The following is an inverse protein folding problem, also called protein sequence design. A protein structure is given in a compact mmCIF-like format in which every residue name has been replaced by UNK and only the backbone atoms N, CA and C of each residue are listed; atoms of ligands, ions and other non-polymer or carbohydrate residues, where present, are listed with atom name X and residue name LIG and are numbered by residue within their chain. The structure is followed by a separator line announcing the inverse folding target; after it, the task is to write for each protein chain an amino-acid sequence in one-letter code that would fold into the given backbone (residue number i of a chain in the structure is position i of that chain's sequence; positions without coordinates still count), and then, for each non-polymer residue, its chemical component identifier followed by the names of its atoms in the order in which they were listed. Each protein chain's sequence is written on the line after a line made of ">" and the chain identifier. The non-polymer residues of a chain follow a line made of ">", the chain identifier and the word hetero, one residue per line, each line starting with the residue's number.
data_IF_299822177793
#
_entry.id   IF_299822177793
#
_cell.length_a   1.000
_cell.length_b   1.000
_cell.length_c   1.000
_cell.angle_alpha   90.00
_cell.angle_beta   90.00
_cell.angle_gamma   90.00
#
_symmetry.space_group_name_H-M   'P 1'
#
loop_
_entity.id
_entity.type
_entity.pdbx_description
1 polymer ?
#
# COMPACT_ATOMS: atom_id res chain seq x y z
N UNK A 1 1.27 -7.48 45.34
CA UNK A 1 1.89 -6.85 44.27
C UNK A 1 3.22 -6.22 44.27
N UNK A 2 4.28 -6.54 43.25
CA UNK A 2 5.34 -5.80 43.25
C UNK A 2 5.56 -5.27 42.42
N UNK A 3 5.98 -3.82 42.10
CA UNK A 3 6.50 -3.02 41.45
C UNK A 3 6.72 -3.31 39.75
N UNK A 4 7.42 -4.40 40.08
CA UNK A 4 7.60 -5.01 38.49
C UNK A 4 6.37 -5.82 37.93
N UNK A 5 5.48 -6.61 38.55
CA UNK A 5 3.93 -6.81 37.76
C UNK A 5 2.71 -5.91 36.81
N UNK A 6 3.47 -4.30 38.48
CA UNK A 6 2.55 -3.27 37.66
C UNK A 6 2.87 -2.77 36.28
N UNK A 7 4.38 -2.83 36.50
CA UNK A 7 5.13 -2.72 35.14
C UNK A 7 4.95 -3.21 33.85
N UNK A 8 4.91 -4.85 34.21
CA UNK A 8 4.70 -5.89 33.00
C UNK A 8 3.14 -5.63 32.86
N UNK A 9 2.23 -4.95 33.52
CA UNK A 9 0.56 -4.61 33.00
C UNK A 9 0.60 -3.46 32.55
N UNK A 10 1.31 -2.70 32.78
CA UNK A 10 1.02 -1.26 32.41
C UNK A 10 1.92 -1.30 30.68
N UNK A 11 3.22 -2.25 30.73
CA UNK A 11 3.81 -2.65 29.49
C UNK A 11 2.81 -3.41 28.54
N UNK A 12 2.62 -4.31 28.98
CA UNK A 12 1.15 -5.06 28.18
C UNK A 12 -0.06 -4.15 27.63
N UNK A 13 -0.53 -3.63 28.23
CA UNK A 13 -1.47 -2.35 28.25
C UNK A 13 -1.62 -1.30 27.06
N UNK A 14 -0.02 -0.83 27.18
CA UNK A 14 0.50 -0.05 26.43
C UNK A 14 0.73 -0.95 24.87
N UNK A 15 1.48 -2.06 24.86
CA UNK A 15 1.49 -3.24 23.94
C UNK A 15 0.34 -2.98 23.45
N UNK A 16 -0.58 -3.68 23.65
CA UNK A 16 -2.14 -3.64 23.49
C UNK A 16 -2.68 -2.41 22.49
N UNK A 17 -2.90 -1.59 23.78
CA UNK A 17 -3.53 -0.33 23.11
C UNK A 17 -2.83 -0.12 21.78
N UNK A 18 -1.30 0.28 21.75
CA UNK A 18 -0.44 0.46 20.19
C UNK A 18 -0.60 -0.35 19.28
N UNK A 19 -0.71 -1.67 19.51
CA UNK A 19 -1.63 -2.66 18.39
C UNK A 19 -2.82 -3.04 18.09
N UNK A 20 -3.88 -2.51 18.75
CA UNK A 20 -5.12 -1.55 18.29
C UNK A 20 -5.48 -0.55 18.07
N UNK A 21 -3.97 0.30 18.33
CA UNK A 21 -4.13 1.77 17.38
C UNK A 21 -3.10 1.04 16.04
N UNK A 22 -2.01 0.55 15.55
CA UNK A 22 -1.95 0.18 14.27
C UNK A 22 -2.48 -1.01 13.24
N UNK A 23 -3.98 -0.30 13.45
CA UNK A 23 -4.90 -0.87 12.11
C UNK A 23 -4.30 -1.06 11.32
N UNK A 24 -2.74 -0.79 10.80
CA UNK A 24 -2.00 -0.72 9.87
C UNK A 24 -1.07 -2.55 9.86
N UNK A 25 -0.74 -2.73 11.20
CA UNK A 25 -0.29 -4.09 11.07
C UNK A 25 -1.07 -4.81 11.10
N UNK A 26 -2.37 -4.94 11.34
CA UNK A 26 -3.92 -5.80 11.18
C UNK A 26 -3.99 -5.65 9.76
N UNK A 27 -3.37 -5.34 8.58
CA UNK A 27 -3.36 -6.04 7.45
C UNK A 27 -3.15 -7.16 7.08
N UNK A 28 -4.12 -8.08 6.79
CA UNK A 28 -3.44 -9.03 5.85
C UNK A 28 -3.03 -9.30 5.25
N UNK A 29 -1.92 -9.82 4.95
CA UNK A 29 -0.58 -10.06 4.02
C UNK A 29 -1.43 -11.13 3.01
N UNK A 30 -1.47 -10.80 1.85
CA UNK A 30 -1.70 -12.10 0.96
C UNK A 30 -0.78 -13.97 1.11
N UNK A 31 -2.13 -14.21 1.04
CA UNK A 31 -1.38 -15.76 1.77
C UNK A 31 -0.65 -15.87 0.58
N UNK A 32 -0.70 -15.74 -0.62
CA UNK A 32 0.35 -16.22 -2.09
C UNK A 32 1.40 -15.45 -1.74
N UNK A 33 1.23 -14.58 -1.11
CA UNK A 33 2.50 -13.43 -0.85
C UNK A 33 3.44 -13.90 0.29
N UNK A 34 2.82 -14.43 1.24
CA UNK A 34 4.04 -15.04 2.22
C UNK A 34 4.38 -16.20 2.06
N UNK A 35 3.44 -17.23 1.63
CA UNK A 35 4.29 -18.52 1.03
C UNK A 35 5.63 -17.94 -0.16
N UNK A 36 4.92 -17.30 -1.21
CA UNK A 36 6.37 -17.17 -2.00
C UNK A 36 7.39 -16.42 -1.34
N UNK A 37 6.96 -15.30 -0.13
CA UNK A 37 8.26 -15.35 0.58
C UNK A 37 8.81 -16.13 1.49
N UNK A 38 8.28 -17.23 1.83
CA UNK A 38 8.82 -18.54 2.57
C UNK A 38 9.30 -19.01 1.66
N UNK A 39 8.84 -20.00 0.81
CA UNK A 39 9.32 -20.50 -0.80
C UNK A 39 11.00 -19.93 -1.33
N UNK A 40 10.86 -18.72 -1.07
CA UNK A 40 11.67 -17.84 -1.63
C UNK A 40 12.71 -17.97 -0.09
N UNK A 41 12.71 -17.50 1.02
CA UNK A 41 13.60 -17.53 1.71
C UNK A 41 14.44 -18.66 2.41
N UNK A 42 13.38 -19.85 1.90
CA UNK A 42 14.10 -21.79 1.77
C UNK A 42 15.06 -21.74 1.40
N UNK A 43 14.47 -21.24 -0.15
CA UNK A 43 15.84 -21.60 -1.02
C UNK A 43 17.02 -20.81 -1.38
N UNK A 44 17.01 -20.06 -0.71
CA UNK A 44 17.97 -18.73 -0.97
C UNK A 44 18.84 -18.39 0.68
N UNK A 45 19.66 -17.80 0.24
CA UNK A 45 20.95 -18.02 1.48
C UNK A 45 20.77 -16.25 1.91
N UNK A 46 20.64 -16.21 3.38
CA UNK A 46 20.16 -15.45 4.13
C UNK A 46 21.22 -13.91 3.46
N UNK A 47 22.25 -14.21 3.32
CA UNK A 47 23.43 -13.18 2.87
C UNK A 47 22.77 -12.85 1.04
N UNK A 48 21.77 -13.40 0.20
CA UNK A 48 21.56 -12.85 -1.00
C UNK A 48 19.92 -12.22 -0.63
N UNK A 49 19.22 -12.59 0.28
CA UNK A 49 18.33 -11.61 0.90
C UNK A 49 18.65 -10.61 1.03
N UNK A 50 19.59 -10.67 2.18
CA UNK A 50 20.05 -8.72 2.30
C UNK A 50 20.79 -7.83 1.16
N UNK A 51 21.19 -8.81 0.17
CA UNK A 51 21.94 -7.93 -0.91
C UNK A 51 20.71 -7.44 -2.00
N UNK A 52 19.17 -8.48 -2.01
CA UNK A 52 17.99 -7.72 -3.07
C UNK A 52 17.80 -6.80 -2.33
N UNK A 53 17.90 -6.82 -0.60
CA UNK A 53 17.14 -5.51 0.25
C UNK A 53 17.85 -4.41 -0.12
N UNK A 54 19.12 -4.57 0.12
CA UNK A 54 19.90 -3.44 -0.19
C UNK A 54 19.94 -2.84 -1.49
N UNK A 55 20.15 -3.69 -2.56
CA UNK A 55 20.34 -3.46 -4.18
C UNK A 55 18.80 -2.97 -4.58
N UNK A 56 17.59 -3.48 -4.41
CA UNK A 56 16.44 -3.06 -4.88
C UNK A 56 16.05 -1.44 -5.07
N UNK A 57 16.54 -0.82 -3.95
CA UNK A 57 16.10 0.80 -3.79
C UNK A 57 17.80 1.60 -4.70
N UNK A 58 18.34 1.05 -4.41
CA UNK A 58 20.02 1.69 -5.25
C UNK A 58 19.42 2.36 -6.58
N UNK A 59 19.18 1.69 -7.76
CA UNK A 59 18.87 2.51 -8.84
C UNK A 59 17.82 3.36 -8.99
N UNK A 60 16.58 3.36 -7.70
CA UNK A 60 16.14 4.59 -7.60
C UNK A 60 16.68 5.90 -6.71
N UNK A 61 18.00 5.38 -6.23
CA UNK A 61 18.69 6.31 -5.10
C UNK A 61 19.85 6.85 -6.29
N UNK A 62 20.40 5.88 -6.98
CA UNK A 62 21.17 6.67 -8.21
C UNK A 62 20.13 7.57 -8.89
N UNK A 63 19.42 7.51 -9.44
CA UNK A 63 18.58 8.58 -10.17
C UNK A 63 18.57 9.95 -9.59
N UNK A 64 18.15 9.58 -8.29
CA UNK A 64 17.59 10.99 -7.52
C UNK A 64 18.71 11.22 -7.00
N UNK A 65 20.37 11.12 -6.60
CA UNK A 65 21.31 11.52 -6.40
C UNK A 65 21.77 12.65 -7.45
N UNK A 66 22.03 11.93 -9.06
CA UNK A 66 22.31 11.92 -10.37
C UNK A 66 21.66 13.65 -10.70
N UNK A 67 20.11 13.39 -10.49
CA UNK A 67 19.81 14.44 -10.36
C UNK A 67 19.74 15.72 -9.41
N UNK A 68 20.08 15.73 -8.28
CA UNK A 68 20.24 16.13 -6.92
C UNK A 68 21.34 16.70 -6.87
N UNK A 69 22.55 16.12 -7.52
CA UNK A 69 24.10 16.69 -8.05
C UNK A 69 23.92 17.63 -9.06
N UNK A 70 22.90 18.25 -9.75
CA UNK A 70 22.80 19.23 -10.45
C UNK A 70 23.14 20.55 -9.75
N UNK A 71 24.45 20.90 -10.01
CA UNK A 71 24.53 22.30 -9.58
C UNK A 71 23.68 23.67 -9.21
N UNK A 72 22.84 24.11 -8.25
CA UNK A 72 22.01 25.35 -8.30
C UNK A 72 22.89 26.55 -8.12
N UNK A 73 22.49 27.55 -8.69
CA UNK A 73 22.74 28.89 -8.79
C UNK A 73 21.96 29.52 -7.21
N UNK A 74 22.52 30.96 -6.65
CA UNK A 74 21.59 31.04 -5.68
C UNK A 74 19.98 32.10 -6.18
N UNK A 75 18.91 31.45 -5.57
CA UNK A 75 17.75 31.51 -5.92
C UNK A 75 17.60 33.53 -6.33
N UNK A 76 18.39 33.96 -5.62
CA UNK A 76 18.90 35.45 -5.70
C UNK A 76 19.02 36.24 -7.13
N UNK A 77 19.93 35.21 -7.67
CA UNK A 77 20.03 35.57 -9.11
C UNK A 77 19.19 35.71 -9.90
N UNK A 78 17.87 35.54 -9.52
CA UNK A 78 16.69 35.85 -10.47
C UNK A 78 16.06 34.43 -11.10
N UNK A 79 14.88 34.60 -12.06
CA UNK A 79 14.51 33.48 -12.74
C UNK A 79 15.16 33.48 -14.07
N UNK A 80 15.76 34.31 -14.50
CA UNK A 80 17.11 34.00 -16.24
C UNK A 80 18.36 33.24 -15.59
N UNK A 81 18.68 33.83 -14.41
CA UNK A 81 20.23 32.61 -14.06
C UNK A 81 19.79 31.23 -13.33
N UNK A 82 18.29 30.63 -13.71
CA UNK A 82 17.81 29.66 -12.70
C UNK A 82 17.39 28.43 -13.79
N UNK A 83 17.93 28.56 -14.45
CA UNK A 83 17.49 27.60 -15.61
C UNK A 83 18.38 25.93 -15.36
N UNK A 84 19.11 25.89 -14.33
CA UNK A 84 19.22 24.73 -13.92
C UNK A 84 18.89 24.25 -13.13
N UNK A 85 17.98 25.35 -12.14
CA UNK A 85 16.86 24.66 -11.53
C UNK A 85 15.96 23.82 -11.77
N UNK A 86 15.40 24.30 -13.00
CA UNK A 86 14.50 24.23 -14.22
C UNK A 86 14.25 22.94 -14.68
N UNK A 87 15.46 22.82 -14.61
CA UNK A 87 16.02 21.10 -15.70
C UNK A 87 16.17 20.00 -14.58
N UNK A 88 16.58 20.19 -12.77
CA UNK A 88 16.50 19.76 -12.29
C UNK A 88 15.03 19.30 -11.72
N UNK A 89 14.17 20.22 -11.68
CA UNK A 89 12.99 20.16 -11.10
C UNK A 89 12.04 19.48 -12.61
N UNK A 90 12.14 19.60 -13.52
CA UNK A 90 11.59 19.16 -14.85
C UNK A 90 12.15 17.38 -14.42
N UNK A 91 13.30 17.23 -14.53
CA UNK A 91 13.99 15.78 -13.96
C UNK A 91 13.20 14.95 -13.15
N UNK A 92 12.88 15.83 -11.78
CA UNK A 92 11.69 15.14 -10.68
C UNK A 92 10.83 14.71 -11.25
N UNK A 93 9.99 15.59 -11.87
CA UNK A 93 8.77 15.50 -12.11
C UNK A 93 8.42 14.52 -13.13
N UNK A 94 9.63 13.94 -14.23
CA UNK A 94 9.50 13.07 -14.80
C UNK A 94 9.57 11.44 -14.30
N UNK A 95 10.41 11.61 -12.95
CA UNK A 95 10.40 10.51 -12.31
C UNK A 95 9.32 10.41 -11.24
N UNK A 96 8.40 11.46 -10.53
CA UNK A 96 7.47 10.70 -9.88
C UNK A 96 6.42 10.96 -10.79
N UNK A 97 5.96 11.60 -12.00
CA UNK A 97 4.88 11.41 -13.09
C UNK A 97 4.64 10.06 -13.79
N UNK A 98 6.35 9.48 -13.78
CA UNK A 98 6.23 8.28 -14.36
C UNK A 98 5.96 7.16 -12.73
N UNK A 99 6.41 7.27 -11.75
CA UNK A 99 6.13 6.80 -10.32
C UNK A 99 4.36 5.96 -10.30
N UNK A 100 3.90 7.21 -10.68
CA UNK A 100 2.34 7.38 -10.17
C UNK A 100 1.42 6.70 -11.36
N UNK A 101 2.46 6.58 -12.63
CA UNK A 101 1.79 5.91 -14.32
C UNK A 101 2.00 4.86 -14.04
N UNK A 102 3.01 4.09 -13.58
CA UNK A 102 3.76 2.80 -14.15
C UNK A 102 2.65 1.71 -12.68
N UNK A 103 2.50 1.80 -11.50
CA UNK A 103 1.19 1.18 -10.71
C UNK A 103 -0.24 1.04 -11.97
N UNK A 104 -0.56 1.91 -12.23
CA UNK A 104 -2.12 2.08 -13.33
C UNK A 104 -1.80 0.55 -13.53
N UNK A 105 -0.96 0.57 -14.45
CA UNK A 105 -0.95 -0.95 -15.01
C UNK A 105 -1.20 -2.00 -14.48
N UNK A 106 -0.84 -2.26 -13.04
CA UNK A 106 -0.94 -3.16 -12.49
C UNK A 106 -2.46 -2.99 -11.44
N UNK A 107 -3.03 -1.86 -11.15
CA UNK A 107 -4.12 -1.72 -10.69
C UNK A 107 -5.38 -1.82 -11.21
N UNK A 108 -5.24 -1.82 -12.58
CA UNK A 108 -5.44 -2.11 -14.16
C UNK A 108 -5.64 -2.95 -14.93
N UNK A 109 -5.18 -4.26 -15.18
CA UNK A 109 -4.81 -4.87 -15.98
C UNK A 109 -5.52 -4.50 -17.44
N UNK A 110 -6.80 -4.38 -17.76
CA UNK A 110 -7.39 -4.03 -19.17
C UNK A 110 -7.10 -3.07 -19.63
N UNK A 111 -6.51 -2.15 -19.01
CA UNK A 111 -5.25 -0.71 -19.73
C UNK A 111 -4.49 -0.79 -20.76
N UNK A 112 -4.45 -0.86 -21.44
CA UNK A 112 -3.50 -1.20 -23.03
C UNK A 112 -2.44 0.16 -23.02
N UNK A 113 -1.74 0.16 -21.72
CA UNK A 113 -0.95 1.31 -21.64
C UNK A 113 0.63 0.18 -22.04
N UNK A 114 0.86 0.82 -22.98
CA UNK A 114 2.52 0.23 -23.72
C UNK A 114 3.01 0.76 -22.33
N UNK A 115 4.55 0.53 -23.03
CA UNK A 115 5.61 1.31 -22.08
C UNK A 115 5.95 2.68 -23.05
N UNK A 116 5.93 2.45 -24.04
CA UNK A 116 6.21 4.39 -24.89
C UNK A 116 5.01 4.95 -24.63
N UNK A 117 3.90 4.92 -25.01
CA UNK A 117 2.86 5.49 -24.67
C UNK A 117 2.92 6.43 -23.06
N UNK A 118 2.82 5.67 -21.69
CA UNK A 118 3.50 5.97 -21.05
C UNK A 118 4.29 7.16 -20.62
N UNK A 119 5.60 6.98 -21.13
CA UNK A 119 6.86 7.62 -21.48
C UNK A 119 6.60 9.10 -21.36
N UNK A 120 5.86 8.75 -22.64
CA UNK A 120 5.43 9.93 -23.82
C UNK A 120 4.60 11.10 -23.30
N UNK A 121 3.51 10.33 -22.53
CA UNK A 121 2.44 11.34 -21.54
C UNK A 121 3.43 11.88 -20.51
N UNK A 122 3.86 11.21 -19.18
CA UNK A 122 4.58 11.64 -18.39
C UNK A 122 5.79 12.96 -19.12
N UNK A 123 5.91 12.52 -19.80
CA UNK A 123 7.50 13.43 -20.50
C UNK A 123 6.45 14.51 -20.80
N UNK A 124 4.96 14.51 -21.89
CA UNK A 124 4.51 16.00 -22.23
C UNK A 124 3.47 16.68 -20.89
N UNK A 125 3.39 15.87 -19.68
CA UNK A 125 2.89 16.05 -18.71
C UNK A 125 3.42 17.15 -17.91
N UNK A 126 5.16 16.64 -17.72
CA UNK A 126 6.14 17.36 -17.25
C UNK A 126 6.75 18.55 -17.75
N UNK A 127 6.41 18.70 -19.03
CA UNK A 127 6.99 19.67 -19.84
C UNK A 127 5.87 20.99 -19.35
N UNK A 128 4.43 20.17 -19.85
CA UNK A 128 3.23 21.08 -19.35
C UNK A 128 3.22 21.67 -17.79
N UNK A 129 3.75 20.59 -16.80
CA UNK A 129 3.79 21.02 -15.61
C UNK A 129 4.81 22.03 -15.28
N UNK A 130 6.13 21.91 -15.56
CA UNK A 130 7.40 23.16 -16.19
C UNK A 130 6.81 24.27 -16.36
N UNK A 131 6.45 24.07 -17.72
CA UNK A 131 6.17 25.51 -18.44
C UNK A 131 4.82 26.02 -17.48
N UNK A 132 3.91 25.66 -16.50
CA UNK A 132 2.95 25.90 -15.78
C UNK A 132 3.70 26.63 -15.05
N UNK A 133 4.41 25.95 -13.80
CA UNK A 133 5.40 26.33 -12.61
C UNK A 133 6.36 27.80 -13.15
N UNK A 134 6.96 27.82 -14.49
CA UNK A 134 7.66 28.88 -14.73
C UNK A 134 6.65 30.16 -15.34
N UNK A 135 5.51 29.87 -15.52
CA UNK A 135 4.54 30.97 -15.61
C UNK A 135 4.21 31.41 -14.90
N UNK A 136 3.84 30.78 -13.55
CA UNK A 136 3.57 31.33 -12.21
C UNK A 136 4.99 31.75 -11.43
N UNK A 137 5.71 31.22 -11.75
CA UNK A 137 7.40 32.14 -11.11
C UNK A 137 7.69 33.50 -11.82
N UNK A 138 6.98 33.68 -13.06
CA UNK A 138 7.22 34.75 -13.58
C UNK A 138 6.12 35.67 -13.37
N UNK A 139 4.82 35.39 -13.28
CA UNK A 139 3.55 36.00 -12.82
C UNK A 139 3.86 36.58 -11.43
N UNK A 140 4.21 35.65 -10.63
CA UNK A 140 4.16 36.30 -8.72
C UNK A 140 5.72 36.27 -7.98
N UNK A 141 6.54 36.12 -8.94
CA UNK A 141 7.40 36.44 -8.58
C UNK A 141 8.88 35.09 -8.34
N UNK A 142 10.00 35.20 -8.46
CA UNK A 142 10.95 34.13 -8.08
C UNK A 142 11.65 34.19 -6.88
N UNK A 143 12.30 33.30 -6.33
CA UNK A 143 11.60 31.97 -5.97
C UNK A 143 10.22 31.12 -5.71
N UNK A 144 9.64 30.65 -6.58
CA UNK A 144 8.32 29.96 -6.55
C UNK A 144 8.18 29.29 -5.03
N UNK A 145 7.45 29.59 -3.72
CA UNK A 145 7.45 28.79 -2.59
C UNK A 145 7.05 27.31 -3.15
N UNK A 146 7.60 26.33 -3.02
CA UNK A 146 6.71 25.06 -3.54
C UNK A 146 6.96 24.28 -4.81
N UNK A 147 7.95 25.31 -5.89
CA UNK A 147 8.09 24.56 -7.09
C UNK A 147 7.98 23.60 -7.85
N UNK A 148 8.40 22.61 -7.14
CA UNK A 148 8.69 20.79 -7.44
C UNK A 148 7.07 20.16 -6.98
N UNK A 149 5.82 20.72 -6.24
CA UNK A 149 4.62 20.38 -5.68
C UNK A 149 3.88 21.46 -7.08
N UNK A 150 4.05 22.45 -7.25
CA UNK A 150 3.15 23.28 -8.50
C UNK A 150 3.59 22.47 -9.60
N UNK A 151 4.50 22.08 -10.19
CA UNK A 151 4.86 21.58 -11.11
C UNK A 151 4.23 20.06 -10.88
N UNK A 152 4.48 18.98 -10.53
CA UNK A 152 3.77 18.01 -10.34
C UNK A 152 2.42 18.14 -10.30
N UNK A 153 1.51 18.84 -9.47
CA UNK A 153 0.06 19.09 -9.47
C UNK A 153 -0.20 19.52 -10.73
N UNK A 154 0.49 20.31 -11.34
CA UNK A 154 0.18 20.78 -13.12
C UNK A 154 0.17 19.41 -13.98
N UNK A 155 1.36 19.15 -13.69
CA UNK A 155 1.52 17.74 -14.72
C UNK A 155 0.58 16.34 -14.01
N UNK A 156 0.57 16.19 -13.46
CA UNK A 156 -0.81 14.96 -12.80
C UNK A 156 -2.22 16.01 -13.31
N UNK A 157 -2.48 16.97 -13.36
CA UNK A 157 -4.16 17.30 -13.71
C UNK A 157 -4.25 16.96 -15.33
N UNK A 158 -3.14 17.24 -15.76
CA UNK A 158 -2.50 17.54 -17.43
C UNK A 158 -2.70 15.55 -17.89
N UNK A 159 -2.05 14.85 -17.40
CA UNK A 159 -2.00 13.53 -17.20
C UNK A 159 -3.07 12.83 -17.04
N UNK A 160 -4.18 13.38 -15.62
CA UNK A 160 -5.66 12.52 -15.17
C UNK A 160 -6.54 12.99 -16.55
N UNK A 161 -6.20 14.64 -17.40
CA UNK A 161 -7.14 14.94 -18.43
C UNK A 161 -6.90 14.17 -19.37
N UNK A 162 -5.38 13.61 -20.07
CA UNK A 162 -4.95 12.69 -20.98
C UNK A 162 -5.36 11.29 -20.85
N UNK A 163 -5.44 10.74 -20.08
CA UNK A 163 -5.95 9.59 -19.29
C UNK A 163 -7.66 9.57 -19.23
N UNK A 164 -8.54 10.56 -18.66
CA UNK A 164 -10.10 10.81 -19.23
C UNK A 164 -9.87 10.79 -20.46
N UNK A 165 -9.34 11.36 -21.34
CA UNK A 165 -9.64 11.49 -22.95
C UNK A 165 -9.15 10.46 -23.80
N UNK A 166 -8.40 9.41 -23.55
CA UNK A 166 -7.99 8.62 -23.98
C UNK A 166 -8.79 7.27 -23.57
N UNK A 167 -8.88 6.98 -22.25
CA UNK A 167 -9.53 5.86 -21.59
C UNK A 167 -10.87 5.82 -20.51
N UNK A 168 -11.72 6.98 -21.01
CA UNK A 168 -12.82 7.37 -20.23
C UNK A 168 -13.93 6.94 -20.32
N UNK A 169 -14.03 6.37 -21.75
CA UNK A 169 -15.02 5.33 -22.19
C UNK A 169 -15.31 4.22 -21.81
N UNK A 170 -13.86 3.59 -21.83
CA UNK A 170 -13.35 1.89 -20.77
C UNK A 170 -13.38 1.78 -19.39
N UNK A 171 -13.39 3.21 -18.84
CA UNK A 171 -13.48 3.53 -17.57
C UNK A 171 -15.26 3.51 -17.32
N UNK A 172 -16.10 4.38 -17.89
CA UNK A 172 -17.04 4.60 -17.80
C UNK A 172 -18.09 3.46 -17.95
N UNK A 173 -17.36 1.85 -18.90
CA UNK A 173 -17.97 0.62 -19.14
C UNK A 173 -17.47 -0.35 -17.54
N UNK A 174 -16.00 -0.38 -17.18
CA UNK A 174 -15.51 -1.21 -16.47
C UNK A 174 -15.58 -0.31 -14.75
N UNK A 175 -16.90 -0.19 -14.49
CA UNK A 175 -16.95 0.02 -13.22
C UNK A 175 -15.55 -0.28 -12.05
N UNK A 176 -15.21 -1.20 -11.96
CA UNK A 176 -14.07 -2.12 -11.16
C UNK A 176 -12.62 -1.19 -11.44
N UNK A 177 -12.28 -1.68 -12.78
CA UNK A 177 -11.19 -0.57 -13.05
C UNK A 177 -11.30 0.75 -12.82
N UNK A 178 -12.69 1.36 -13.03
CA UNK A 178 -12.37 2.81 -12.35
C UNK A 178 -12.81 3.10 -10.99
N UNK A 179 -13.14 2.30 -9.88
CA UNK A 179 -12.74 2.18 -8.98
C UNK A 179 -11.17 2.34 -8.41
N UNK A 180 -10.77 1.03 -8.96
CA UNK A 180 -9.31 0.84 -8.38
C UNK A 180 -8.51 1.88 -9.07
N UNK A 181 -8.66 2.60 -10.01
CA UNK A 181 -7.81 4.03 -10.09
C UNK A 181 -8.44 5.19 -9.25
N UNK A 182 -9.34 5.61 -9.07
CA UNK A 182 -9.68 6.53 -8.60
C UNK A 182 -9.08 6.58 -7.05
N UNK A 183 -8.85 4.84 -6.35
CA UNK A 183 -8.81 4.80 -5.18
C UNK A 183 -6.56 4.87 -5.51
N UNK A 184 -6.39 4.16 -6.96
CA UNK A 184 -4.90 4.77 -6.86
C UNK A 184 -4.53 6.22 -6.70
N UNK A 185 -4.78 6.51 -7.26
CA UNK A 185 -5.25 8.48 -7.64
C UNK A 185 -5.36 8.99 -6.28
N UNK A 186 -6.53 8.53 -5.50
CA UNK A 186 -6.76 9.33 -4.13
C UNK A 186 -5.41 8.76 -3.01
N UNK A 187 -4.85 7.61 -3.51
CA UNK A 187 -3.99 7.03 -2.06
C UNK A 187 -2.11 8.21 -2.91
N UNK A 188 -1.93 8.36 -4.03
CA UNK A 188 -0.87 9.30 -4.46
C UNK A 188 -1.41 10.67 -4.07
N UNK A 189 -2.55 10.75 -4.28
CA UNK A 189 -2.62 12.36 -3.88
C UNK A 189 -2.84 12.41 -1.76
N UNK A 190 -3.06 11.75 -1.25
CA UNK A 190 -2.53 11.57 0.05
C UNK A 190 -1.55 11.75 0.25
N UNK A 191 -0.60 11.16 -0.53
CA UNK A 191 0.99 10.78 -0.34
C UNK A 191 1.59 12.15 -0.50
N UNK A 192 1.33 12.62 -1.82
CA UNK A 192 1.46 14.33 -1.62
C UNK A 192 1.38 15.17 -0.84
N UNK A 193 0.31 14.90 -0.07
CA UNK A 193 0.02 16.02 1.45
C UNK A 193 1.10 15.62 2.01
N UNK A 194 1.86 14.86 2.34
CA UNK A 194 3.46 14.66 3.09
C UNK A 194 4.45 15.90 2.86
N UNK A 195 4.39 15.77 1.59
CA UNK A 195 4.97 16.91 1.52
C UNK A 195 4.67 18.56 1.33
N UNK A 196 3.88 18.90 1.87
CA UNK A 196 2.99 19.70 2.47
C UNK A 196 3.02 19.68 4.10
N UNK A 197 3.04 18.64 4.24
CA UNK A 197 3.04 18.93 5.96
C UNK A 197 4.21 18.68 6.52
N UNK A 198 5.33 17.94 6.03
CA UNK A 198 6.39 18.64 6.84
C UNK A 198 7.19 19.57 6.51
N UNK A 199 7.20 20.63 5.59
CA UNK A 199 7.90 21.73 5.65
C UNK A 199 6.95 22.90 6.04
N UNK A 200 5.39 22.48 6.07
CA UNK A 200 5.18 23.55 7.05
C UNK A 200 5.23 23.31 9.14
N UNK A 201 5.19 21.91 9.36
CA UNK A 201 5.74 21.84 10.20
C UNK A 201 7.17 22.38 10.80
N UNK A 202 7.85 21.81 9.34
CA UNK A 202 9.67 22.22 9.92
C UNK A 202 9.58 23.65 9.75
N UNK A 203 8.99 24.48 9.57
CA UNK A 203 8.82 25.95 9.42
C UNK A 203 8.18 26.44 11.17
N UNK A 204 7.37 25.96 11.46
CA UNK A 204 6.69 25.76 13.19
C UNK A 204 7.83 25.34 14.19
N UNK A 205 8.49 24.19 13.61
CA UNK A 205 9.89 23.61 14.40
C UNK A 205 10.77 24.69 14.94
N UNK A 206 11.06 25.06 13.69
CA UNK A 206 12.42 25.87 13.36
C UNK A 206 11.88 27.33 14.31
N UNK A 207 10.72 27.94 14.45
CA UNK A 207 10.22 28.97 15.13
C UNK A 207 9.88 28.74 16.84
N UNK A 208 10.16 27.58 17.75
CA UNK A 208 9.64 27.17 18.67
C UNK A 208 11.18 27.20 19.61
N UNK A 209 11.70 27.05 20.53
CA UNK A 209 12.77 26.44 21.45
C UNK A 209 12.33 26.36 23.02
N UNK A 210 13.11 25.15 23.25
CA UNK A 210 13.14 24.29 24.49
C UNK A 210 11.93 23.17 24.78
N UNK A 211 11.48 23.10 25.74
CA UNK A 211 10.29 22.18 25.88
C UNK A 211 9.07 22.45 24.84
N UNK A 212 8.83 23.62 24.15
CA UNK A 212 7.94 23.58 23.30
C UNK A 212 8.40 22.78 21.83
N UNK A 213 9.95 22.76 21.43
CA UNK A 213 10.33 22.46 20.25
C UNK A 213 10.38 20.91 20.42
N UNK A 214 10.50 20.28 22.10
CA UNK A 214 10.40 18.94 22.34
C UNK A 214 9.00 18.33 22.02
N UNK A 215 8.30 19.06 22.61
CA UNK A 215 6.83 18.95 22.60
C UNK A 215 6.21 18.79 20.69
N UNK A 216 6.41 19.71 20.17
CA UNK A 216 6.32 19.53 18.71
C UNK A 216 7.06 18.08 18.10
N UNK A 217 8.57 17.93 18.27
CA UNK A 217 8.80 16.68 18.02
C UNK A 217 8.04 15.19 18.48
N UNK A 218 7.18 14.86 19.91
CA UNK A 218 6.50 14.01 20.06
C UNK A 218 5.26 13.81 19.84
N UNK A 219 4.82 15.30 18.58
CA UNK A 219 3.71 15.13 17.93
C UNK A 219 3.94 13.60 16.17
N UNK A 220 5.37 14.46 16.15
CA UNK A 220 5.82 13.54 14.64
C UNK A 220 5.19 11.93 14.42
N UNK A 221 5.11 10.97 15.29
CA UNK A 221 5.04 10.10 15.66
C UNK A 221 3.05 9.77 15.59
N UNK A 222 2.65 11.08 16.57
CA UNK A 222 1.04 11.09 16.25
C UNK A 222 0.85 11.43 15.14
N UNK A 223 1.20 12.10 14.08
CA UNK A 223 0.74 12.32 13.04
C UNK A 223 0.72 11.21 12.24
N UNK A 224 2.76 10.55 12.23
CA UNK A 224 2.65 9.24 11.48
C UNK A 224 1.57 7.89 11.52
N UNK A 225 1.26 7.95 12.77
CA UNK A 225 -0.20 6.94 13.21
C UNK A 225 -1.06 7.48 12.69
N UNK A 226 -2.15 8.51 12.82
CA UNK A 226 -3.26 9.14 12.06
C UNK A 226 -3.12 8.31 10.64
N UNK A 227 -2.15 9.12 9.85
CA UNK A 227 -1.64 8.80 8.48
C UNK A 227 -1.72 7.80 8.37
N UNK A 228 -0.74 6.77 8.51
CA UNK A 228 -1.10 5.72 8.74
C UNK A 228 -2.14 4.60 8.63
N UNK A 229 -2.96 4.90 9.64
CA UNK A 229 -4.16 4.39 10.13
C UNK A 229 -5.71 5.55 8.93
N UNK A 230 -5.39 6.51 8.40
CA UNK A 230 -6.03 7.19 7.32
C UNK A 230 -5.91 5.96 5.92
N UNK A 231 -4.67 5.81 5.73
CA UNK A 231 -4.41 5.36 4.76
C UNK A 231 -4.73 3.05 4.32
N UNK A 232 -4.55 2.99 6.29
CA UNK A 232 -5.09 1.53 6.53
C UNK A 232 -6.65 1.02 6.31
N UNK A 233 -7.21 2.36 6.31
CA UNK A 233 -9.12 2.15 6.33
C UNK A 233 -8.70 2.38 4.89
N UNK A 234 -8.40 2.67 3.67
CA UNK A 234 -8.46 3.11 2.50
C UNK A 234 -8.05 2.37 1.44
N UNK A 235 -7.12 1.36 2.50
CA UNK A 235 -6.51 -0.32 1.81
C UNK A 235 -7.35 -1.23 1.94
N UNK A 236 -8.16 -1.37 2.87
CA UNK A 236 -8.82 -2.78 3.40
C UNK A 236 -9.42 -3.72 2.25
N UNK A 237 -9.61 -3.33 1.39
CA UNK A 237 -9.97 -4.35 -0.13
C UNK A 237 -8.21 -4.56 -0.86
N UNK A 238 -7.17 -4.43 -0.66
CA UNK A 238 -6.21 -4.45 -0.92
C UNK A 238 -4.97 -4.38 0.03
N UNK A 239 -4.88 -4.94 1.19
CA UNK A 239 -4.05 -5.28 2.31
C UNK A 239 -2.80 -5.15 1.60
N UNK A 240 -2.10 -6.18 1.12
CA UNK A 240 -1.15 -6.23 0.47
C UNK A 240 -0.39 -5.32 -0.06
N UNK A 241 -1.07 -4.22 -0.09
CA UNK A 241 0.13 -3.32 -0.84
C UNK A 241 0.05 -2.11 0.22
N UNK A 242 -0.61 -2.10 1.24
CA UNK A 242 0.07 -1.36 2.58
C UNK A 242 1.32 -1.56 3.28
N UNK A 243 1.89 -2.47 3.14
CA UNK A 243 3.62 -2.40 4.22
C UNK A 243 4.33 -1.55 2.83
N UNK A 244 3.79 -1.34 1.24
CA UNK A 244 4.50 -0.75 0.44
C UNK A 244 4.01 0.73 0.35
N UNK A 245 3.08 1.20 0.34
CA UNK A 245 1.88 2.31 0.02
C UNK A 245 2.24 3.08 0.92
N UNK A 246 2.10 2.55 2.39
CA UNK A 246 1.48 3.31 3.50
C UNK A 246 2.40 3.05 4.13
N UNK A 247 3.02 2.12 4.72
CA UNK A 247 4.12 1.90 5.86
C UNK A 247 5.44 2.61 5.23
N UNK A 248 5.81 1.93 4.73
CA UNK A 248 7.29 2.28 3.78
C UNK A 248 7.46 3.78 3.59
N UNK A 249 6.45 4.27 2.95
CA UNK A 249 6.10 5.86 2.27
C UNK A 249 6.12 6.72 3.67
N UNK A 250 5.62 6.18 4.63
CA UNK A 250 4.95 7.36 6.01
C UNK A 250 6.39 7.11 6.70
N UNK A 251 7.24 6.13 6.96
CA UNK A 251 8.83 5.82 7.22
C UNK A 251 9.50 7.00 7.15
N UNK A 252 9.20 6.95 5.73
CA UNK A 252 10.81 7.25 4.93
C UNK A 252 10.49 9.04 4.96
N UNK A 253 9.63 9.33 4.68
CA UNK A 253 9.20 11.02 4.63
C UNK A 253 9.35 11.17 6.22
N UNK A 254 9.23 10.35 7.73
CA UNK A 254 9.38 10.81 8.60
C UNK A 254 10.49 10.70 9.01
N UNK A 255 11.41 9.65 8.62
CA UNK A 255 12.90 10.14 9.00
C UNK A 255 13.72 11.27 7.93
N UNK A 256 13.28 11.42 6.80
CA UNK A 256 13.69 12.48 5.92
C UNK A 256 13.83 13.78 6.59
N UNK A 257 12.44 13.75 7.29
CA UNK A 257 11.93 14.77 7.92
C UNK A 257 12.69 15.54 9.22
N UNK A 258 13.00 14.43 9.88
CA UNK A 258 13.83 14.28 11.05
C UNK A 258 14.96 14.31 10.94
N UNK A 259 15.80 13.62 9.69
CA UNK A 259 17.42 14.30 9.13
C UNK A 259 17.35 15.78 8.80
N UNK A 260 16.48 16.40 8.44
CA UNK A 260 16.19 18.01 7.97
C UNK A 260 16.31 18.70 9.77
N UNK A 261 15.49 18.90 10.50
CA UNK A 261 15.96 19.16 11.49
C UNK A 261 16.62 18.92 12.73
N UNK A 262 17.24 17.61 12.86
CA UNK A 262 18.45 17.68 13.27
C UNK A 262 19.76 18.06 12.31
N UNK A 263 19.74 18.78 11.44
CA UNK A 263 21.24 18.93 10.65
C UNK A 263 21.52 20.36 11.23
N UNK A 264 20.35 21.05 11.69
CA UNK A 264 20.17 22.58 12.02
C UNK A 264 20.13 22.72 13.38
N UNK A 265 19.44 22.19 14.21
CA UNK A 265 18.77 22.00 15.45
C UNK A 265 18.86 21.79 17.29
N UNK A 266 18.81 20.50 16.80
CA UNK A 266 18.77 19.79 17.85
C UNK A 266 20.50 19.42 18.71
N UNK A 267 20.04 18.57 19.95
CA UNK A 267 20.88 17.83 20.83
C UNK A 267 21.07 16.59 20.15
N UNK A 268 22.38 16.20 19.88
CA UNK A 268 22.73 14.74 20.00
C UNK A 268 21.92 13.02 20.79
N UNK A 269 21.15 13.98 21.69
CA UNK A 269 20.43 12.68 22.73
C UNK A 269 18.94 12.55 21.94
N UNK A 270 18.83 14.00 21.67
CA UNK A 270 17.41 13.65 20.58
C UNK A 270 17.35 12.88 19.61
N UNK A 271 18.40 12.48 18.59
CA UNK A 271 18.64 11.81 17.37
C UNK A 271 18.84 10.27 17.77
N UNK A 272 19.84 10.12 18.82
CA UNK A 272 19.89 8.69 19.48
C UNK A 272 18.46 8.29 20.09
N UNK A 273 17.61 8.58 20.78
CA UNK A 273 16.35 8.69 21.28
C UNK A 273 15.55 7.93 19.94
N UNK A 274 15.34 9.27 18.91
CA UNK A 274 14.60 8.90 18.24
C UNK A 274 14.71 7.72 16.95
N UNK A 275 16.26 7.18 17.02
CA UNK A 275 16.69 6.51 15.90
C UNK A 275 16.34 4.97 17.26
N UNK A 276 16.24 4.97 18.12
CA UNK A 276 15.98 3.74 19.12
C UNK A 276 14.71 3.70 18.78
N UNK A 277 14.02 4.49 18.95
CA UNK A 277 12.39 3.99 18.92
C UNK A 277 12.30 3.39 17.41
N UNK A 278 12.45 4.41 16.17
CA UNK A 278 12.63 3.13 14.55
C UNK A 278 13.32 1.78 15.17
N UNK A 279 14.18 1.99 15.54
CA UNK A 279 14.82 0.24 15.71
C UNK A 279 13.60 -0.64 16.74
N UNK A 280 12.92 0.00 17.57
CA UNK A 280 11.98 -0.52 18.78
C UNK A 280 10.84 -1.11 17.40
N UNK A 281 10.15 0.03 16.57
CA UNK A 281 8.94 0.03 15.75
C UNK A 281 9.57 -0.97 14.74
N UNK A 282 10.72 -0.85 13.88
CA UNK A 282 10.78 -2.52 13.20
C UNK A 282 10.82 -3.45 13.63
N UNK A 283 11.89 -4.17 15.08
CA UNK A 283 11.60 -4.89 15.90
C UNK A 283 10.20 -5.43 15.93
N UNK A 284 9.23 -4.75 16.12
CA UNK A 284 7.77 -4.80 16.45
C UNK A 284 7.06 -5.33 15.05
N UNK A 285 7.56 -4.73 14.12
CA UNK A 285 7.02 -5.07 12.86
C UNK A 285 7.57 -5.88 12.34
N UNK A 286 8.94 -6.31 12.53
CA UNK A 286 9.09 -7.95 12.13
C UNK A 286 8.31 -8.99 12.95
N UNK A 287 8.49 -8.69 14.37
CA UNK A 287 7.69 -9.68 15.16
C UNK A 287 6.30 -10.15 14.82
N UNK A 288 5.54 -8.86 14.06
CA UNK A 288 4.17 -8.84 13.04
C UNK A 288 3.78 -10.02 12.08
N UNK A 289 4.65 -9.33 11.68
CA UNK A 289 5.02 -10.36 10.03
C UNK A 289 5.38 -11.59 10.19
N UNK A 290 6.35 -12.04 11.22
CA UNK A 290 6.52 -13.69 11.91
C UNK A 290 5.49 -14.23 12.20
N UNK A 291 4.67 -13.43 13.50
CA UNK A 291 3.50 -14.10 13.65
C UNK A 291 2.41 -14.32 13.01
N UNK A 292 2.50 -13.39 11.83
CA UNK A 292 1.36 -13.54 10.42
C UNK A 292 1.75 -15.02 9.72
N UNK A 293 3.10 -15.05 9.69
CA UNK A 293 2.99 -16.48 8.49
C UNK A 293 3.01 -17.65 9.33
N UNK A 294 3.80 -17.42 10.53
CA UNK A 294 3.12 -18.80 11.40
C UNK A 294 1.94 -18.87 11.57
N UNK A 295 1.06 -18.51 11.33
CA UNK A 295 -0.66 -18.25 11.88
C UNK A 295 -1.19 -18.61 10.51
N UNK A 296 -0.71 -18.21 9.18
CA UNK A 296 -0.95 -18.66 8.10
C UNK A 296 -1.17 -20.09 7.39
N UNK A 297 0.19 -20.30 8.24
CA UNK A 297 1.18 -21.82 7.67
C UNK A 297 0.66 -22.89 8.50
N UNK A 298 0.30 -22.41 9.76
CA UNK A 298 -0.06 -23.61 10.86
C UNK A 298 -1.25 -24.46 9.85
N UNK A 299 -2.63 -24.30 9.78
CA UNK A 299 -3.33 -24.99 8.98
C UNK A 299 -3.06 -25.48 7.81
N UNK A 300 -1.86 -25.29 7.21
CA UNK A 300 -1.77 -26.14 5.65
C UNK A 300 -0.73 -27.48 6.41
N UNK A 301 -0.28 -27.91 7.19
CA UNK A 301 0.52 -28.59 7.78
C UNK A 301 -0.22 -29.66 8.52
N UNK A 302 -1.60 -29.39 9.08
CA UNK A 302 -2.79 -30.82 9.15
C UNK A 302 -2.89 -31.60 8.06
N UNK A 303 -2.44 -32.93 7.97
CA UNK A 303 -2.58 -33.75 7.31
C UNK A 303 -4.70 -33.84 7.16
N UNK A 304 -5.38 -33.69 6.05
CA UNK A 304 -6.67 -33.94 6.26
C UNK A 304 -6.94 -34.90 7.18
N UNK A 305 -7.95 -35.22 8.06
CA UNK A 305 -8.35 -36.54 8.93
C UNK A 305 -8.57 -37.38 8.13
N UNK A 306 -7.70 -38.21 8.32
CA UNK A 306 -8.27 -39.58 7.59
C UNK A 306 -9.77 -40.27 7.45
N UNK A 307 -10.31 -40.36 6.78
CA UNK A 307 -11.87 -40.69 6.94
C UNK A 307 -11.55 -42.40 7.35
N UNK A 308 -11.96 -42.35 8.68
CA UNK A 308 -11.87 -43.59 9.05
C UNK A 308 -13.24 -44.23 8.58
N UNK A 309 -12.83 -45.00 8.28
CA UNK A 309 -13.92 -46.13 6.92
C UNK A 309 -13.95 -46.99 8.79
N UNK A 310 -14.87 -47.11 9.29
CA UNK A 310 -15.24 -48.38 10.36
C UNK A 310 -15.75 -49.72 9.49
N UNK A 311 -14.77 -50.94 9.44
CA UNK A 311 -15.63 -51.80 8.86
C UNK A 311 -16.52 -52.70 9.51
N UNK A 312 -17.35 -53.28 8.31
CA UNK A 312 -18.72 -54.49 8.40
C UNK A 312 -19.43 -54.16 10.32
N UNK A 313 -20.94 -53.97 9.65
CA UNK A 313 -21.59 -55.19 10.35
C UNK A 313 -22.39 -55.22 9.26
N UNK A 314 -22.08 -56.84 8.95
CA UNK A 314 -22.47 -57.68 8.30
C UNK A 314 -23.45 -58.40 8.58
N UNK A 315 -25.00 -58.45 8.87
CA UNK A 315 -25.75 -59.55 9.03
C UNK A 315 -27.26 -59.68 9.06
N UNK A 316 -28.08 -60.07 8.07
CA UNK A 316 -29.58 -60.69 7.98
C UNK A 316 -30.43 -59.50 7.08
N UNK A 317 -31.48 -60.18 6.40
CA UNK A 317 -31.83 -61.18 5.79
C UNK A 317 -32.79 -60.95 5.02
N UNK A 318 -33.08 -61.83 4.33
CA UNK A 318 -33.61 -61.16 3.02
C UNK A 318 -35.12 -61.98 3.17
N UNK A 319 -36.28 -61.19 2.50
CA UNK A 319 -37.65 -61.42 1.81
C UNK A 319 -38.28 -61.99 2.95
N UNK A 320 -39.68 -60.83 3.09
CA UNK A 320 -40.94 -61.30 2.64
C UNK A 320 -41.89 -59.93 2.75
N UNK A 321 -42.73 -59.81 1.95
CA UNK A 321 -43.99 -59.09 1.13
C UNK A 321 -44.88 -60.06 1.31
N UNK A 322 -46.09 -59.21 0.63
CA UNK A 322 -46.64 -58.04 0.72
C UNK A 322 -48.30 -58.07 2.09
N UNK A 323 -48.94 -56.57 1.80
CA UNK A 323 -50.38 -56.43 2.37
C UNK A 323 -51.00 -55.36 2.42
N UNK A 324 -52.22 -54.61 2.25
CA UNK A 324 -52.57 -53.47 2.46
C UNK A 324 -53.96 -52.84 3.28
N UNK A 325 -53.92 -51.90 3.78
CA UNK A 325 -54.93 -51.13 3.41
C UNK A 325 -55.47 -49.70 4.53
N UNK A 326 -56.34 -48.93 3.76
CA UNK A 326 -56.49 -48.35 4.58
C UNK A 326 -57.38 -47.04 5.62
N UNK A 327 -56.95 -45.72 5.04
CA UNK A 327 -58.06 -44.84 5.78
C UNK A 327 -57.39 -43.51 7.18
N UNK A 328 -57.75 -42.22 6.89
CA UNK A 328 -58.29 -41.43 7.45
C UNK A 328 -57.65 -40.75 8.76
N UNK A 329 -57.35 -39.48 9.48
CA UNK A 329 -57.83 -38.34 8.56
C UNK A 329 -56.78 -36.82 8.94
N UNK A 330 -57.24 -35.80 8.21
CA UNK A 330 -57.03 -34.46 8.27
C UNK A 330 -58.49 -33.62 8.85
N UNK A 331 -58.67 -32.83 9.24
CA UNK A 331 -57.74 -31.37 9.29
C UNK A 331 -57.07 -30.99 10.54
N UNK A 332 -56.34 -29.63 10.44
CA UNK A 332 -56.90 -28.70 10.03
C UNK A 332 -55.25 -27.67 10.08
N UNK A 333 -55.48 -26.35 9.55
CA UNK A 333 -54.37 -25.10 8.89
C UNK A 333 -55.31 -23.62 9.11
N UNK A 334 -54.85 -22.93 9.34
CA UNK A 334 -53.62 -21.99 8.25
C UNK A 334 -52.89 -21.37 9.54
N UNK A 335 -51.73 -21.00 9.03
CA UNK A 335 -51.42 -20.19 7.93
C UNK A 335 -50.09 -19.80 7.64
N UNK A 336 -49.74 -18.75 6.55
CA UNK A 336 -48.31 -18.43 6.14
C UNK A 336 -48.08 -16.86 6.41
N UNK A 337 -47.01 -16.34 6.24
CA UNK A 337 -46.25 -15.84 4.99
C UNK A 337 -44.77 -15.94 5.23
N UNK A 338 -44.18 -16.46 4.17
CA UNK A 338 -42.89 -16.12 3.53
C UNK A 338 -41.67 -15.41 3.68
N UNK A 339 -40.54 -16.20 3.73
CA UNK A 339 -39.42 -15.61 3.23
C UNK A 339 -38.04 -16.70 2.41
N UNK A 340 -38.13 -16.25 0.99
CA UNK A 340 -37.47 -17.24 0.07
C UNK A 340 -35.89 -17.12 0.61
N UNK A 341 -35.66 -18.78 0.11
CA UNK A 341 -34.54 -18.94 0.13
C UNK A 341 -33.47 -18.89 -1.18
N UNK A 342 -32.22 -18.21 -0.69
CA UNK A 342 -31.17 -17.82 -1.46
C UNK A 342 -30.29 -18.71 -1.59
N UNK A 343 -29.87 -19.31 -2.70
CA UNK A 343 -29.17 -20.16 -2.68
C UNK A 343 -27.79 -20.03 -2.95
N UNK A 344 -27.03 -21.51 -1.83
CA UNK A 344 -25.36 -20.58 -1.89
C UNK A 344 -24.66 -21.67 -3.37
N UNK A 345 -24.57 -20.04 -3.90
CA UNK A 345 -23.48 -20.50 -4.68
C UNK A 345 -21.94 -20.12 -4.31
N UNK A 346 -21.20 -21.59 -4.16
CA UNK A 346 -19.42 -21.09 -3.75
C UNK A 346 -18.66 -20.32 -5.06
N UNK A 347 -18.01 -19.45 -5.01
CA UNK A 347 -17.52 -19.44 -5.94
C UNK A 347 -16.09 -20.35 -6.59
N UNK A 348 -16.55 -20.32 -7.63
CA UNK A 348 -15.96 -21.53 -8.52
C UNK A 348 -13.81 -20.63 -8.49
N UNK A 349 -12.84 -21.69 -8.05
CA UNK A 349 -11.69 -21.84 -8.45
C UNK A 349 -10.89 -21.63 -9.91
N UNK A 350 -10.24 -20.00 -9.24
CA UNK A 350 -9.78 -19.53 -10.60
C UNK A 350 -8.45 -20.08 -11.15
N UNK A 351 -8.57 -20.99 -10.73
CA UNK A 351 -7.19 -21.97 -11.36
C UNK A 351 -7.91 -23.08 -12.36
N UNK A 352 -9.53 -23.55 -12.44
CA UNK A 352 -9.44 -23.89 -13.43
C UNK A 352 -9.91 -23.68 -14.96
N UNK A 353 -10.32 -22.34 -14.63
CA UNK A 353 -10.35 -21.72 -16.29
C UNK A 353 -8.87 -21.50 -16.60
N UNK A 354 -8.09 -21.27 -16.19
CA UNK A 354 -6.51 -20.94 -17.25
C UNK A 354 -6.21 -22.53 -17.28
N UNK A 355 -6.37 -23.48 -17.03
CA UNK A 355 -6.09 -24.67 -17.52
C UNK A 355 -6.93 -25.01 -19.06
N UNK A 356 -8.11 -24.67 -18.62
CA UNK A 356 -9.13 -25.28 -19.61
C UNK A 356 -8.57 -23.95 -21.08
N UNK A 357 -8.29 -22.76 -20.83
CA UNK A 357 -7.56 -21.65 -21.83
C UNK A 357 -6.15 -22.28 -22.78
N UNK A 358 -5.53 -22.58 -21.94
CA UNK A 358 -4.14 -23.36 -22.36
C UNK A 358 -3.99 -24.31 -23.83
N UNK A 359 -5.38 -25.49 -23.64
CA UNK A 359 -5.41 -26.61 -23.70
C UNK A 359 -6.01 -26.61 -25.06
N UNK A 360 -7.04 -25.51 -25.53
CA UNK A 360 -7.31 -24.90 -27.08
C UNK A 360 -6.87 -24.79 -27.50
N UNK A 361 -5.75 -23.75 -27.82
CA UNK A 361 -5.12 -23.08 -28.10
C UNK A 361 -3.64 -24.10 -28.95
N UNK A 362 -3.56 -25.17 -28.43
CA UNK A 362 -2.70 -26.28 -28.87
C UNK A 362 -3.13 -27.15 -29.91
N UNK A 363 -4.52 -27.27 -30.14
CA UNK A 363 -5.12 -27.72 -31.33
C UNK A 363 -5.03 -27.31 -32.63
N UNK A 364 -5.02 -25.83 -32.59
CA UNK A 364 -5.04 -24.96 -33.98
C UNK A 364 -3.96 -24.64 -34.41
N UNK A 365 -2.80 -25.13 -33.92
CA UNK A 365 -1.38 -25.31 -34.62
C UNK A 365 -0.63 -26.79 -35.19
N UNK A 366 -1.46 -27.83 -35.87
CA UNK A 366 -0.54 -28.95 -36.07
C UNK A 366 -1.03 -28.72 -37.41
#
# INVERSE_FOLDING_TARGET
>A
MTMSEELQRYGKSFVRIWEELQIESNGAYSVERLQQLRDYSERVTAMHCVIVLVVTPLPCLLVIVLIESIPLRPPADGIEHSFLLWVRTFALTVVVVLGCMWPCRVVVPGLPLSITPVIVAATASAIAGAAGAFGIAYAIGFPLPFTLVCESGIGMFIMGMGMVAAWGRFLASDRVGRRALIRHFILEFMQATMMWVYPAYAYVFNQLSGGRQIATMALLPVIKTLYKNAFARMLHERQDLQPILVVFSAELFHVLFLSYCMNGSTSKEAIVSLMFVDVLEAGIAVHAVNKAAVRITSPVLEPAPALVTTPSDARGGDGNDPGPDSRGQHPAVPDNPRLGTVGSRRPASYAAVVQQGGQQDRKDKV
#
